data_IF_341137852450
#
_entry.id   IF_341137852450
#
_cell.length_a   1.000
_cell.length_b   1.000
_cell.length_c   1.000
_cell.angle_alpha   90.00
_cell.angle_beta   90.00
_cell.angle_gamma   90.00
#
_symmetry.space_group_name_H-M   'P 1'
#
loop_
_entity.id
_entity.type
_entity.pdbx_description
1 polymer ?
#
# COMPACT_ATOMS: atom_id res chain seq x y z
N UNK A 1 17.36 12.39 7.67
CA UNK A 1 17.23 12.14 7.03
C UNK A 1 18.22 12.06 5.63
N UNK A 2 18.85 11.04 5.45
CA UNK A 2 19.82 10.69 4.67
C UNK A 2 18.68 10.15 3.23
N UNK A 3 19.71 10.62 2.22
CA UNK A 3 19.10 10.25 0.85
C UNK A 3 18.87 8.51 0.48
N UNK A 4 19.38 7.49 1.31
CA UNK A 4 19.24 6.14 1.93
C UNK A 4 18.13 5.55 2.68
N UNK A 5 17.29 6.29 3.25
CA UNK A 5 16.59 6.54 3.91
C UNK A 5 15.24 7.02 3.48
N UNK A 6 15.46 7.65 2.20
CA UNK A 6 13.92 7.77 1.32
C UNK A 6 13.73 6.84 0.61
N UNK A 7 14.94 6.73 -0.13
CA UNK A 7 14.71 4.97 -1.20
C UNK A 7 14.20 3.82 -0.79
N UNK A 8 14.56 3.58 0.21
CA UNK A 8 13.89 2.63 1.14
C UNK A 8 12.70 2.96 1.33
N UNK A 9 12.40 4.09 1.86
CA UNK A 9 10.87 4.36 2.59
C UNK A 9 9.95 4.18 1.29
N UNK A 10 10.49 5.08 0.09
CA UNK A 10 10.06 4.92 -1.12
C UNK A 10 9.36 3.62 -2.22
N UNK A 11 10.57 2.55 -1.69
CA UNK A 11 10.78 1.17 -2.11
C UNK A 11 9.26 0.55 -1.33
N UNK A 12 9.41 0.46 0.10
CA UNK A 12 8.46 -0.44 0.96
C UNK A 12 7.13 0.70 0.81
N UNK A 13 6.53 1.88 0.45
CA UNK A 13 5.65 2.25 0.36
C UNK A 13 5.24 1.63 -1.61
N UNK A 14 5.74 1.41 -2.23
CA UNK A 14 5.60 1.28 -3.26
C UNK A 14 5.01 -0.46 -3.57
N UNK A 15 5.68 -1.26 -2.67
CA UNK A 15 6.17 -2.55 -2.81
C UNK A 15 4.16 -2.96 -1.41
N UNK A 16 3.90 -2.40 -1.06
CA UNK A 16 2.72 -2.28 0.14
C UNK A 16 1.77 -1.62 -0.73
N UNK A 17 1.35 -0.50 -2.20
CA UNK A 17 0.52 -0.59 -2.44
C UNK A 17 0.01 -1.24 -3.81
N UNK A 18 1.55 -1.90 -4.13
CA UNK A 18 1.20 -3.38 -5.41
C UNK A 18 0.29 -4.70 -4.57
N UNK A 19 0.93 -5.03 -3.42
CA UNK A 19 -0.05 -5.81 -2.21
C UNK A 19 -1.16 -5.56 -2.48
N UNK A 20 -1.59 -4.40 -1.86
CA UNK A 20 -3.00 -3.91 -1.76
C UNK A 20 -4.00 -3.87 -2.52
N UNK A 21 -3.32 -3.57 -4.16
CA UNK A 21 -4.24 -3.45 -5.47
C UNK A 21 -4.16 -4.98 -5.79
N UNK A 22 -3.30 -6.01 -5.42
CA UNK A 22 -3.76 -7.69 -5.67
C UNK A 22 -4.45 -7.80 -4.64
N UNK A 23 -4.38 -7.62 -3.66
CA UNK A 23 -5.58 -8.21 -2.38
C UNK A 23 -7.10 -7.66 -2.88
N UNK A 24 -6.86 -6.58 -3.37
CA UNK A 24 -8.35 -5.60 -3.65
C UNK A 24 -8.57 -6.61 -5.03
N UNK A 25 -8.16 -7.06 -5.89
CA UNK A 25 -8.56 -7.38 -7.50
C UNK A 25 -8.80 -8.93 -7.07
N UNK A 26 -8.36 -9.34 -5.73
CA UNK A 26 -9.11 -10.57 -5.39
C UNK A 26 -9.78 -10.78 -4.87
N UNK A 27 -10.42 -9.49 -4.36
CA UNK A 27 -11.80 -9.37 -3.89
C UNK A 27 -11.94 -9.35 -3.01
N UNK A 28 -10.50 -8.89 -1.67
CA UNK A 28 -10.10 -8.73 -0.22
C UNK A 28 -11.29 -7.27 0.10
N UNK A 29 -12.07 -7.47 1.49
CA UNK A 29 -12.36 -6.24 1.62
C UNK A 29 -11.19 -5.54 1.89
N UNK A 30 -11.66 -3.95 1.63
CA UNK A 30 -10.16 -2.91 1.70
C UNK A 30 -10.13 -2.83 3.56
N UNK A 31 -11.07 -3.14 4.57
CA UNK A 31 -10.21 -3.39 5.70
C UNK A 31 -9.22 -4.49 6.09
N UNK A 32 -9.58 -5.38 5.61
CA UNK A 32 -8.44 -6.60 5.32
C UNK A 32 -7.07 -6.22 5.02
N UNK A 33 -7.29 -5.44 3.73
CA UNK A 33 -6.22 -5.10 2.85
C UNK A 33 -5.38 -3.74 3.49
N UNK A 34 -5.73 -2.78 4.45
CA UNK A 34 -5.49 -2.11 5.13
C UNK A 34 -4.78 -2.59 6.16
N UNK A 35 -5.02 -3.49 7.12
CA UNK A 35 -4.42 -4.24 7.99
C UNK A 35 -3.12 -5.20 7.43
N UNK A 36 -3.24 -5.60 6.73
CA UNK A 36 -2.38 -6.84 6.01
C UNK A 36 -0.73 -5.19 5.06
N UNK A 37 -1.35 -4.37 4.71
CA UNK A 37 -0.82 -3.19 4.48
C UNK A 37 0.04 -1.90 5.03
N UNK A 38 -0.47 -1.82 5.72
CA UNK A 38 -0.44 -0.56 6.91
C UNK A 38 -0.83 0.49 6.10
N UNK A 39 -1.75 0.36 4.99
CA UNK A 39 -1.67 1.63 4.05
C UNK A 39 -3.19 2.74 4.74
N UNK A 40 -3.48 3.27 4.93
CA UNK A 40 -4.25 4.63 4.99
C UNK A 40 -5.27 4.03 3.60
N UNK A 41 -6.78 4.74 4.29
CA UNK A 41 -8.05 4.78 3.69
C UNK A 41 -8.12 4.97 2.22
N UNK A 42 -7.02 6.45 2.30
CA UNK A 42 -6.86 7.57 1.26
C UNK A 42 -5.81 6.81 0.08
N UNK A 43 -5.24 5.81 0.75
CA UNK A 43 -4.30 5.26 -0.11
C UNK A 43 -4.46 4.27 -0.76
N UNK A 44 -5.64 3.17 -0.29
CA UNK A 44 -6.16 2.40 -0.50
C UNK A 44 -7.60 2.74 -1.90
N UNK A 45 -7.98 4.43 -1.74
CA UNK A 45 -9.12 4.41 -2.35
C UNK A 45 -8.23 4.90 -3.92
N UNK A 46 -7.49 5.75 -3.62
CA UNK A 46 -6.35 6.34 -4.87
C UNK A 46 -6.45 4.88 -5.57
N UNK A 47 -6.11 3.67 -5.14
CA UNK A 47 -5.73 2.00 -5.84
C UNK A 47 -7.03 2.13 -6.22
N UNK A 48 -8.13 2.01 -5.81
CA UNK A 48 -9.54 1.87 -6.66
C UNK A 48 -9.91 2.72 -7.56
N UNK A 49 -9.66 3.52 -8.27
CA UNK A 49 -9.69 4.85 -9.17
C UNK A 49 -9.11 4.29 -10.21
#
# INVERSE_FOLDING_TARGET
>A
MTIAERLEQKGRQEEAKKIAMQLLKMGMPPETVKQATGLSDEALKKLRH
#
